data_IF_246457718395
#
_entry.id   IF_246457718395
#
_cell.length_a   1.000
_cell.length_b   1.000
_cell.length_c   1.000
_cell.angle_alpha   90.00
_cell.angle_beta   90.00
_cell.angle_gamma   90.00
#
_symmetry.space_group_name_H-M   'P 1'
#
loop_
_entity.id
_entity.type
_entity.pdbx_description
1 polymer ?
#
# COMPACT_ATOMS: atom_id res chain seq x y z
N UNK A 1 -2.18 -19.05 -32.93
CA UNK A 1 -1.16 -18.07 -33.52
C UNK A 1 0.37 -18.94 -33.04
N UNK A 2 0.37 -20.62 -33.37
CA UNK A 2 1.38 -20.98 -32.51
C UNK A 2 2.40 -21.43 -33.40
N UNK A 3 2.16 -21.00 -35.07
CA UNK A 3 3.31 -21.71 -36.03
C UNK A 3 4.45 -20.85 -36.53
N UNK A 4 4.65 -19.69 -36.03
CA UNK A 4 5.87 -18.92 -36.90
C UNK A 4 6.86 -17.96 -35.66
N UNK A 5 7.02 -18.96 -34.69
CA UNK A 5 7.88 -18.36 -33.11
C UNK A 5 9.33 -19.56 -33.89
N UNK A 6 10.58 -18.71 -33.77
CA UNK A 6 11.60 -19.09 -33.95
C UNK A 6 12.48 -19.36 -32.27
N UNK A 7 12.16 -20.63 -31.89
CA UNK A 7 12.66 -21.01 -30.66
C UNK A 7 14.19 -20.60 -30.37
N UNK A 8 14.76 -19.66 -29.20
CA UNK A 8 16.09 -19.55 -28.84
C UNK A 8 16.00 -20.76 -27.24
N UNK A 9 16.97 -21.71 -27.78
CA UNK A 9 17.18 -22.37 -26.74
C UNK A 9 18.29 -21.67 -25.73
N UNK A 10 17.62 -22.49 -24.48
CA UNK A 10 18.37 -21.95 -23.07
C UNK A 10 19.42 -22.04 -22.31
N UNK A 11 20.05 -22.87 -23.41
CA UNK A 11 21.90 -23.61 -23.09
C UNK A 11 22.54 -22.49 -23.88
N UNK A 12 21.78 -21.45 -24.35
CA UNK A 12 22.66 -20.31 -25.49
C UNK A 12 23.32 -19.45 -24.59
N UNK A 13 23.04 -19.04 -23.29
CA UNK A 13 22.87 -18.31 -22.29
C UNK A 13 23.42 -18.47 -20.49
N UNK A 14 24.71 -18.32 -20.36
CA UNK A 14 25.00 -18.85 -19.48
C UNK A 14 23.96 -18.37 -18.22
N UNK A 15 22.98 -18.54 -17.39
CA UNK A 15 22.78 -18.14 -16.00
C UNK A 15 22.10 -19.02 -15.44
N UNK A 16 22.96 -18.72 -14.06
CA UNK A 16 22.47 -19.60 -13.26
C UNK A 16 20.91 -19.16 -12.41
N UNK A 17 19.96 -19.86 -12.70
CA UNK A 17 18.95 -19.50 -11.97
C UNK A 17 18.52 -19.72 -10.26
N UNK A 18 19.04 -19.59 -8.87
CA UNK A 18 18.55 -19.75 -7.92
C UNK A 18 17.70 -18.84 -7.65
N UNK A 19 16.39 -19.40 -7.42
CA UNK A 19 15.51 -18.25 -6.84
C UNK A 19 14.78 -18.67 -5.09
N UNK A 20 14.90 -18.31 -4.14
CA UNK A 20 14.09 -18.74 -3.04
C UNK A 20 12.82 -18.34 -2.99
N UNK A 21 11.96 -18.87 -2.77
CA UNK A 21 10.22 -19.01 -2.52
C UNK A 21 9.95 -18.25 -1.26
N UNK A 22 9.05 -17.31 -1.79
CA UNK A 22 8.57 -16.64 -0.88
C UNK A 22 6.24 -17.49 -0.73
N UNK A 23 6.24 -17.79 0.48
CA UNK A 23 5.09 -18.14 0.47
C UNK A 23 4.11 -16.83 0.47
N UNK A 24 2.87 -16.81 0.09
CA UNK A 24 1.99 -16.11 0.27
C UNK A 24 0.29 -17.01 -0.54
N UNK A 25 -0.41 -16.91 0.27
CA UNK A 25 -1.76 -17.86 0.71
C UNK A 25 -2.55 -17.91 -0.63
N UNK A 26 -3.05 -18.34 -1.10
CA UNK A 26 -4.22 -18.77 -2.15
C UNK A 26 -5.47 -18.32 -1.65
N UNK A 27 -6.15 -17.68 -2.80
CA UNK A 27 -7.63 -17.43 -2.46
C UNK A 27 -8.17 -18.61 -3.59
N UNK A 28 -9.45 -18.59 -3.00
CA UNK A 28 -10.33 -19.89 -3.57
C UNK A 28 -10.43 -20.46 -4.80
N UNK A 29 -10.46 -21.68 -5.51
CA UNK A 29 -11.13 -22.25 -6.58
C UNK A 29 -10.56 -21.28 -8.05
N UNK A 30 -9.34 -22.18 -8.40
CA UNK A 30 -8.98 -22.59 -9.97
C UNK A 30 -8.17 -23.91 -9.93
N UNK A 31 -8.91 -24.44 -11.03
CA UNK A 31 -8.67 -25.57 -10.94
C UNK A 31 -7.21 -26.28 -11.97
N UNK A 32 -6.47 -27.03 -10.67
CA UNK A 32 -5.44 -27.57 -11.37
C UNK A 32 -4.93 -28.14 -12.70
N UNK A 33 -4.14 -26.96 -12.99
CA UNK A 33 -3.79 -27.32 -14.05
C UNK A 33 -2.49 -28.20 -14.12
N UNK A 34 -1.51 -29.24 -15.20
CA UNK A 34 -0.52 -29.98 -14.89
C UNK A 34 0.63 -28.97 -15.33
N UNK A 35 1.38 -29.15 -14.50
CA UNK A 35 2.46 -28.86 -14.99
C UNK A 35 3.34 -29.16 -15.46
N UNK A 36 3.49 -28.66 -16.48
CA UNK A 36 4.74 -27.85 -16.99
C UNK A 36 5.60 -27.16 -17.05
N UNK A 37 6.34 -26.82 -15.97
CA UNK A 37 7.60 -25.95 -15.14
C UNK A 37 7.91 -24.72 -16.12
N UNK A 38 8.21 -24.66 -17.33
CA UNK A 38 8.43 -24.15 -18.25
C UNK A 38 7.64 -23.09 -19.37
N UNK A 39 7.60 -21.99 -19.32
CA UNK A 39 7.05 -21.30 -20.06
C UNK A 39 7.07 -21.74 -21.75
N UNK A 40 5.23 -22.02 -22.20
CA UNK A 40 5.46 -23.02 -23.56
C UNK A 40 5.90 -21.62 -24.56
N UNK A 41 6.20 -20.28 -24.07
CA UNK A 41 6.84 -19.59 -25.27
C UNK A 41 7.33 -19.74 -25.23
N UNK A 42 9.28 -19.43 -24.26
CA UNK A 42 10.10 -18.91 -23.99
C UNK A 42 11.09 -20.23 -23.77
N UNK A 43 10.52 -21.10 -23.17
CA UNK A 43 11.39 -22.33 -22.62
C UNK A 43 12.03 -21.74 -21.36
N UNK A 44 11.86 -20.63 -20.37
CA UNK A 44 12.69 -20.38 -19.39
C UNK A 44 13.69 -19.51 -19.59
N UNK A 45 13.85 -18.78 -21.10
CA UNK A 45 14.86 -17.73 -21.55
C UNK A 45 14.34 -16.52 -21.08
N UNK A 46 12.54 -16.54 -21.28
CA UNK A 46 12.25 -14.97 -21.28
C UNK A 46 12.21 -13.93 -22.47
N UNK A 47 12.85 -14.37 -23.21
CA UNK A 47 12.22 -14.27 -24.58
C UNK A 47 12.10 -14.89 -26.06
N UNK A 48 12.03 -14.68 -27.05
CA UNK A 48 11.90 -15.11 -27.92
C UNK A 48 12.14 -14.32 -29.37
N UNK A 49 12.50 -14.74 -30.50
CA UNK A 49 11.60 -14.22 -32.15
C UNK A 49 11.17 -14.49 -32.63
N UNK A 50 10.29 -14.14 -33.48
CA UNK A 50 9.57 -14.21 -34.32
C UNK A 50 10.02 -15.32 -35.67
N UNK A 51 9.88 -16.24 -36.36
CA UNK A 51 10.33 -16.88 -37.44
C UNK A 51 9.52 -16.10 -38.48
N UNK A 52 10.09 -15.10 -39.02
CA UNK A 52 9.76 -14.33 -40.12
C UNK A 52 10.83 -14.14 -41.03
N UNK A 53 10.50 -13.94 -42.33
CA UNK A 53 12.05 -13.61 -43.83
C UNK A 53 12.33 -12.80 -43.05
N UNK A 54 13.32 -12.95 -43.94
CA UNK A 54 14.85 -11.68 -43.11
C UNK A 54 14.56 -10.29 -43.88
N UNK A 55 12.97 -10.14 -45.03
CA UNK A 55 12.63 -8.94 -45.03
C UNK A 55 11.86 -8.06 -44.05
N UNK A 56 11.48 -9.16 -43.47
CA UNK A 56 10.27 -8.70 -41.84
C UNK A 56 10.92 -7.83 -40.80
N UNK A 57 10.50 -6.37 -40.70
CA UNK A 57 11.05 -5.84 -40.02
C UNK A 57 11.27 -6.34 -38.54
N UNK A 58 10.28 -7.65 -37.86
CA UNK A 58 10.92 -8.31 -36.63
C UNK A 58 11.91 -9.56 -37.08
N UNK A 59 12.23 -9.57 -38.03
CA UNK A 59 13.77 -10.49 -38.63
C UNK A 59 14.42 -10.49 -37.05
N UNK A 60 14.94 -11.13 -36.59
CA UNK A 60 16.38 -10.98 -35.48
C UNK A 60 15.75 -10.48 -34.46
N UNK A 61 14.49 -9.90 -33.97
CA UNK A 61 13.99 -9.08 -33.04
C UNK A 61 13.73 -9.53 -31.85
N UNK A 62 14.49 -9.24 -30.54
CA UNK A 62 14.38 -10.30 -29.28
C UNK A 62 13.31 -9.43 -28.87
N UNK A 63 11.77 -10.18 -28.65
CA UNK A 63 10.89 -10.09 -28.04
C UNK A 63 10.66 -10.54 -27.32
N UNK A 64 9.97 -9.62 -25.67
CA UNK A 64 9.85 -9.93 -24.37
C UNK A 64 9.13 -10.77 -24.39
N UNK A 65 9.18 -12.30 -23.35
CA UNK A 65 8.24 -12.88 -23.62
C UNK A 65 6.84 -12.56 -22.23
N UNK A 66 5.45 -12.99 -22.39
CA UNK A 66 4.67 -12.80 -21.19
C UNK A 66 4.83 -12.74 -19.85
N UNK A 67 5.82 -13.95 -19.90
CA UNK A 67 5.93 -14.83 -18.46
C UNK A 67 7.04 -13.99 -17.90
N UNK A 68 7.52 -12.82 -18.38
CA UNK A 68 8.91 -12.36 -17.83
C UNK A 68 8.53 -10.86 -17.48
N UNK A 69 7.42 -10.45 -18.40
CA UNK A 69 6.85 -9.19 -17.82
C UNK A 69 6.08 -9.26 -16.61
N UNK A 70 4.93 -10.60 -16.58
CA UNK A 70 4.38 -10.77 -15.57
C UNK A 70 5.50 -11.24 -14.25
N UNK A 71 6.28 -12.09 -14.72
CA UNK A 71 7.15 -12.27 -13.31
C UNK A 71 8.27 -10.68 -12.62
N UNK A 72 7.96 -9.55 -13.38
CA UNK A 72 8.84 -8.19 -13.67
C UNK A 72 7.60 -7.96 -12.39
N UNK A 73 5.91 -7.41 -13.39
CA UNK A 73 4.93 -7.22 -12.39
C UNK A 73 4.52 -7.52 -10.98
N UNK A 74 4.97 -8.85 -10.81
CA UNK A 74 4.50 -9.66 -9.36
C UNK A 74 6.23 -8.70 -8.37
N UNK A 75 7.21 -9.36 -8.87
CA UNK A 75 8.41 -8.44 -8.05
C UNK A 75 8.48 -7.11 -7.73
N UNK A 76 7.43 -6.16 -8.21
CA UNK A 76 7.59 -5.04 -8.45
C UNK A 76 6.09 -4.89 -6.73
N UNK A 77 4.94 -5.83 -7.46
CA UNK A 77 4.52 -5.97 -6.65
C UNK A 77 4.50 -6.34 -5.29
N UNK A 78 5.29 -7.10 -5.14
CA UNK A 78 5.96 -7.82 -4.03
C UNK A 78 6.84 -6.85 -2.91
N UNK A 79 7.59 -6.02 -4.18
CA UNK A 79 8.29 -4.88 -3.14
C UNK A 79 7.51 -3.57 -2.53
N UNK A 80 6.20 -3.35 -3.06
CA UNK A 80 5.49 -2.90 -2.95
C UNK A 80 5.03 -2.81 -2.05
N UNK A 81 4.64 -4.11 -1.89
CA UNK A 81 3.87 -4.96 -0.46
C UNK A 81 4.74 -4.59 0.96
N UNK A 82 6.08 -4.88 0.76
CA UNK A 82 7.34 -5.36 1.44
C UNK A 82 7.62 -3.92 2.15
N UNK A 83 7.03 -2.50 1.10
CA UNK A 83 7.86 -1.55 1.45
C UNK A 83 6.19 -0.74 2.31
N UNK A 84 5.64 -1.31 2.23
CA UNK A 84 4.21 -0.86 3.12
C UNK A 84 3.77 -0.65 4.33
N UNK A 85 4.67 -1.33 4.73
CA UNK A 85 4.14 -1.64 6.24
C UNK A 85 2.58 -2.37 6.87
N UNK A 86 2.35 -2.74 5.79
CA UNK A 86 0.44 -3.52 5.92
C UNK A 86 0.56 -5.13 6.62
N UNK A 87 1.58 -5.55 6.79
CA UNK A 87 1.87 -7.05 7.76
C UNK A 87 0.96 -7.47 8.31
N UNK A 88 0.97 -6.36 9.67
CA UNK A 88 -0.20 -6.74 10.46
C UNK A 88 -1.75 -6.27 9.98
N UNK A 89 -2.02 -5.57 8.84
CA UNK A 89 -3.04 -5.35 7.89
C UNK A 89 -3.56 -5.96 7.29
N UNK A 90 -3.05 -6.52 6.55
CA UNK A 90 -2.92 -7.44 5.65
C UNK A 90 -4.81 -8.03 5.47
N UNK A 91 -5.32 -8.72 6.30
CA UNK A 91 -6.66 -8.77 6.04
C UNK A 91 -7.98 -7.46 6.33
N UNK A 92 -7.33 -6.50 6.61
CA UNK A 92 -8.33 -5.41 6.58
C UNK A 92 -8.37 -4.57 4.93
N UNK A 93 -9.27 -5.25 4.56
CA UNK A 93 -10.02 -4.60 3.31
C UNK A 93 -11.43 -3.89 3.04
N UNK A 94 -11.75 -3.71 2.33
CA UNK A 94 -12.88 -3.03 2.14
C UNK A 94 -14.15 -4.83 2.05
N UNK A 95 -13.64 -5.40 1.98
CA UNK A 95 -14.55 -7.03 1.71
C UNK A 95 -14.72 -7.11 3.09
N UNK A 96 -13.73 -7.11 4.12
CA UNK A 96 -13.92 -7.48 5.16
C UNK A 96 -13.86 -6.60 6.07
N UNK A 97 -14.38 -5.35 5.66
CA UNK A 97 -15.16 -4.11 6.73
C UNK A 97 -16.48 -4.13 6.69
N UNK A 98 -17.27 -4.66 7.86
CA UNK A 98 -18.49 -3.94 8.53
C UNK A 98 -19.33 -2.78 7.95
N UNK A 99 -19.87 -2.29 6.70
CA UNK A 99 -20.44 -1.52 6.30
C UNK A 99 -22.09 -1.32 6.68
N UNK A 100 -22.20 -1.97 7.13
CA UNK A 100 -23.75 -2.10 7.68
C UNK A 100 -24.15 -1.63 8.86
N UNK A 101 -22.93 -1.07 9.31
CA UNK A 101 -23.17 -0.30 11.13
C UNK A 101 -24.05 0.79 10.63
N UNK A 102 -24.26 1.71 11.44
CA UNK A 102 -25.03 2.95 11.19
C UNK A 102 -24.24 3.62 11.47
N UNK A 103 -24.51 4.89 10.92
CA UNK A 103 -23.21 5.66 11.23
C UNK A 103 -21.57 5.45 10.35
N UNK A 104 -20.96 4.14 9.67
CA UNK A 104 -20.56 4.37 9.02
C UNK A 104 -20.52 4.47 7.10
N UNK A 105 -21.87 4.11 6.98
CA UNK A 105 -21.54 4.06 5.22
C UNK A 105 -20.99 5.60 4.67
N UNK A 106 -21.24 6.15 5.35
CA UNK A 106 -20.49 8.19 4.49
C UNK A 106 -18.85 7.43 4.27
N UNK A 107 -18.88 7.37 5.58
CA UNK A 107 -17.09 7.48 5.98
C UNK A 107 -16.16 6.11 4.70
N UNK A 108 -17.49 4.28 5.01
CA UNK A 108 -17.01 3.57 3.85
C UNK A 108 -16.79 4.37 2.50
N UNK A 109 -17.98 4.82 2.08
CA UNK A 109 -18.23 5.05 0.53
C UNK A 109 -17.30 6.34 0.47
N UNK A 110 -16.36 7.20 1.04
CA UNK A 110 -15.90 8.27 0.77
C UNK A 110 -14.14 7.31 0.18
N UNK A 111 -13.84 6.24 1.51
CA UNK A 111 -12.84 5.68 2.04
C UNK A 111 -12.76 5.09 0.23
N UNK A 112 -13.67 4.35 -0.07
CA UNK A 112 -13.88 3.77 -1.12
C UNK A 112 -13.26 4.31 -2.46
N UNK A 113 -14.06 5.57 -3.06
CA UNK A 113 -13.37 6.78 -3.84
C UNK A 113 -12.60 7.35 -3.51
N UNK A 114 -11.87 7.04 -2.31
CA UNK A 114 -10.59 7.67 -2.35
C UNK A 114 -9.65 6.67 -2.43
N UNK A 115 -9.98 5.47 -2.10
CA UNK A 115 -9.06 4.94 -2.83
C UNK A 115 -8.83 4.41 -4.51
N UNK A 116 -9.70 4.41 -4.85
CA UNK A 116 -9.96 4.37 -6.20
C UNK A 116 -9.50 5.55 -7.14
N UNK A 117 -8.96 6.80 -6.42
CA UNK A 117 -8.41 7.62 -6.61
C UNK A 117 -7.91 8.81 -6.08
N UNK A 118 -6.88 8.00 -5.66
CA UNK A 118 -6.03 9.34 -4.48
C UNK A 118 -5.91 10.56 -5.01
N UNK A 119 -6.44 11.53 -4.21
CA UNK A 119 -6.02 12.93 -4.54
C UNK A 119 -6.30 13.75 -3.41
N UNK A 120 -6.03 14.91 -3.36
CA UNK A 120 -5.97 15.41 -1.67
C UNK A 120 -5.73 14.63 -0.54
N UNK A 121 -6.51 14.84 0.44
CA UNK A 121 -6.43 14.35 1.84
C UNK A 121 -7.92 13.85 2.31
N UNK A 122 -7.70 12.85 3.45
CA UNK A 122 -9.17 12.24 3.37
C UNK A 122 -8.75 12.26 4.91
N UNK A 123 -9.44 12.50 6.37
CA UNK A 123 -9.40 12.58 7.25
C UNK A 123 -10.27 11.84 8.19
N UNK A 124 -10.09 10.76 8.67
CA UNK A 124 -11.11 9.75 9.39
C UNK A 124 -11.01 10.50 10.82
N UNK A 125 -12.27 10.87 11.33
CA UNK A 125 -12.33 11.05 12.44
C UNK A 125 -13.13 10.64 13.16
N UNK A 126 -13.14 9.98 14.24
CA UNK A 126 -14.07 9.03 15.60
C UNK A 126 -13.52 8.66 16.07
N UNK A 127 -15.02 7.92 17.33
CA UNK A 127 -13.96 7.12 19.19
C UNK A 127 -13.45 6.18 18.39
N UNK A 128 -12.86 5.62 19.60
CA UNK A 128 -12.01 4.34 19.79
C UNK A 128 -12.99 2.74 19.10
N UNK A 129 -12.27 2.24 18.13
CA UNK A 129 -12.85 1.20 17.81
C UNK A 129 -14.34 1.05 17.03
N UNK A 130 -14.42 2.61 16.11
CA UNK A 130 -15.48 2.86 15.15
C UNK A 130 -14.98 2.48 13.73
N UNK A 131 -13.70 1.87 13.41
CA UNK A 131 -13.41 1.32 12.30
C UNK A 131 -12.08 2.34 11.48
N UNK A 132 -11.72 3.21 11.97
CA UNK A 132 -11.35 4.29 11.11
C UNK A 132 -9.61 3.53 10.62
N UNK A 133 -9.12 2.76 11.38
CA UNK A 133 -7.67 2.52 11.51
C UNK A 133 -7.72 0.81 10.13
N UNK A 134 -9.26 0.38 10.23
CA UNK A 134 -9.13 -1.01 9.31
C UNK A 134 -10.20 0.21 7.45
N UNK A 135 -10.70 1.35 7.61
CA UNK A 135 -10.47 1.94 6.58
C UNK A 135 -9.61 2.83 5.79
N UNK A 136 -8.33 3.21 6.50
CA UNK A 136 -7.66 3.48 6.59
C UNK A 136 -6.33 2.37 5.94
N UNK A 137 -6.26 0.97 6.51
CA UNK A 137 -5.68 0.42 6.00
C UNK A 137 -6.37 -0.67 4.77
N UNK A 138 -7.76 -0.42 3.98
CA UNK A 138 -8.42 -0.87 3.36
C UNK A 138 -8.07 -0.10 2.15
N UNK A 139 -8.02 1.74 2.23
CA UNK A 139 -7.01 2.26 1.25
C UNK A 139 -5.97 1.96 1.04
N UNK A 140 -5.04 1.60 1.47
CA UNK A 140 -3.26 1.14 1.35
C UNK A 140 -3.72 -0.31 1.26
N UNK A 141 -4.33 -1.00 1.56
CA UNK A 141 -4.30 -1.79 0.79
C UNK A 141 -4.19 -2.03 -1.17
N UNK A 142 -5.85 -1.55 -1.35
CA UNK A 142 -6.19 -1.06 -2.10
C UNK A 142 -5.33 -0.27 -3.36
N UNK A 143 -4.51 0.48 -3.22
CA UNK A 143 -3.44 1.31 -3.47
C UNK A 143 -2.13 0.40 -3.53
N UNK A 144 -1.90 -0.25 -3.06
CA UNK A 144 -0.80 -1.01 -3.40
C UNK A 144 -0.94 -2.18 -3.92
N UNK A 145 -2.29 -2.36 -4.42
CA UNK A 145 -2.70 -3.57 -4.93
C UNK A 145 -2.68 -2.60 -6.87
N UNK A 146 -3.39 -1.85 -6.87
CA UNK A 146 -3.14 -0.99 -8.00
C UNK A 146 -1.62 -0.34 -8.14
N UNK A 147 -0.90 -0.59 -7.90
CA UNK A 147 0.58 -0.62 -7.73
C UNK A 147 1.16 0.92 -7.46
N UNK A 148 0.38 1.55 -6.77
CA UNK A 148 0.38 2.83 -6.31
C UNK A 148 1.49 2.61 -5.08
N UNK A 149 3.09 3.81 -5.02
CA UNK A 149 3.76 3.78 -3.92
C UNK A 149 3.24 4.07 -2.67
N UNK A 150 2.91 3.00 -1.24
CA UNK A 150 1.90 3.20 -0.22
C UNK A 150 3.18 2.95 1.06
N UNK A 151 2.59 3.99 2.05
CA UNK A 151 3.05 3.56 3.57
C UNK A 151 2.21 4.08 4.38
N UNK A 152 1.83 2.61 4.90
CA UNK A 152 1.00 2.66 6.30
C UNK A 152 1.61 3.25 7.55
N UNK A 153 2.00 4.05 8.44
CA UNK A 153 2.09 3.88 9.71
C UNK A 153 1.35 4.71 10.49
N UNK A 154 1.39 4.17 12.06
CA UNK A 154 0.93 4.56 13.21
C UNK A 154 2.05 5.93 13.62
N UNK A 155 1.19 6.69 14.05
CA UNK A 155 2.29 8.07 14.28
C UNK A 155 2.98 7.89 15.28
N UNK A 156 2.41 7.28 16.00
CA UNK A 156 3.81 7.14 17.63
C UNK A 156 4.89 6.14 16.81
N UNK A 157 4.81 5.05 15.99
CA UNK A 157 5.46 4.37 15.52
C UNK A 157 6.79 4.96 14.31
N UNK A 158 5.93 5.91 14.20
CA UNK A 158 6.80 6.52 12.93
C UNK A 158 7.49 7.33 13.76
N UNK A 159 7.45 8.35 14.79
CA UNK A 159 8.20 9.04 15.76
C UNK A 159 9.37 8.17 16.02
N UNK A 160 9.05 6.93 16.57
CA UNK A 160 9.86 5.87 17.06
C UNK A 160 11.04 5.78 16.74
N UNK A 161 10.91 5.56 15.08
CA UNK A 161 11.56 4.91 14.08
C UNK A 161 12.55 6.19 13.54
N UNK A 162 11.44 7.06 13.67
CA UNK A 162 12.64 8.55 13.25
C UNK A 162 13.57 9.02 14.15
N UNK A 163 13.27 8.59 15.57
CA UNK A 163 13.95 8.97 16.27
C UNK A 163 15.42 7.65 16.78
N UNK A 164 15.57 6.59 16.47
CA UNK A 164 16.09 5.75 16.28
C UNK A 164 17.03 5.92 15.96
N UNK A 165 17.00 6.40 14.39
CA UNK A 165 17.62 6.57 13.34
C UNK A 165 18.80 7.90 13.35
N UNK A 166 18.36 8.70 14.44
CA UNK A 166 19.04 9.78 14.89
C UNK A 166 20.26 9.10 15.22
N UNK A 167 20.87 8.05 15.46
CA UNK A 167 22.34 7.85 16.02
C UNK A 167 23.55 8.29 15.60
N UNK A 168 24.70 8.34 16.22
CA UNK A 168 25.82 9.33 15.29
C UNK A 168 26.56 8.64 14.10
N UNK A 169 25.98 7.05 13.85
CA UNK A 169 27.00 6.72 12.77
C UNK A 169 26.07 6.59 11.46
N UNK A 170 24.86 7.77 11.14
CA UNK A 170 23.70 7.35 10.32
C UNK A 170 23.30 8.24 9.75
N UNK A 171 23.28 9.82 9.33
CA UNK A 171 22.68 11.00 9.01
C UNK A 171 22.28 10.77 7.72
N UNK A 172 23.50 10.09 6.69
CA UNK A 172 23.15 9.89 5.55
C UNK A 172 21.82 9.11 5.40
N UNK A 173 21.29 8.12 6.10
CA UNK A 173 20.38 7.08 5.96
C UNK A 173 18.94 7.57 6.80
N UNK A 174 19.19 8.19 7.31
CA UNK A 174 18.10 9.50 7.97
C UNK A 174 17.49 9.71 6.79
N UNK A 175 18.16 10.77 6.30
CA UNK A 175 17.63 12.01 5.31
C UNK A 175 16.97 11.25 4.06
N UNK A 176 17.24 10.30 3.22
CA UNK A 176 16.99 9.30 2.59
C UNK A 176 15.34 8.41 2.89
N UNK A 177 15.69 8.15 4.24
CA UNK A 177 14.21 7.48 4.51
C UNK A 177 13.40 8.31 4.70
N UNK A 178 13.12 9.55 5.47
CA UNK A 178 12.81 10.70 5.51
C UNK A 178 12.09 11.21 4.47
N UNK A 179 13.16 11.28 3.36
CA UNK A 179 12.48 12.20 2.28
C UNK A 179 11.33 10.94 1.46
N UNK A 180 11.90 9.51 1.30
CA UNK A 180 10.69 8.77 1.42
C UNK A 180 9.63 8.91 1.77
N UNK A 181 9.46 8.79 2.69
CA UNK A 181 7.88 8.90 4.28
C UNK A 181 7.90 9.89 3.19
N UNK A 182 8.13 11.15 2.85
CA UNK A 182 7.47 12.71 2.77
C UNK A 182 7.03 12.51 1.58
N UNK A 183 7.95 12.15 0.33
CA UNK A 183 6.87 12.16 -0.63
C UNK A 183 6.82 10.76 -1.46
N UNK A 184 6.94 10.07 -0.88
CA UNK A 184 5.59 8.45 -0.75
C UNK A 184 4.39 9.42 -2.24
N UNK A 185 3.99 8.60 -2.90
CA UNK A 185 2.71 8.75 -3.52
C UNK A 185 1.31 8.62 -2.63
N UNK A 186 0.98 7.88 -1.61
CA UNK A 186 0.25 7.51 -0.95
C UNK A 186 1.21 7.37 0.80
N UNK A 187 0.68 8.70 1.25
CA UNK A 187 0.70 8.45 2.76
C UNK A 187 -0.37 8.01 3.74
N UNK A 188 -0.40 7.01 4.62
CA UNK A 188 -1.44 7.32 5.54
C UNK A 188 -0.38 7.23 7.12
N UNK A 189 -1.21 8.13 7.98
CA UNK A 189 -0.78 8.40 8.91
C UNK A 189 -2.20 7.97 10.23
N UNK A 190 -2.05 6.73 10.39
CA UNK A 190 -2.79 6.06 11.67
C UNK A 190 -3.01 6.99 13.36
N UNK A 191 -3.89 7.22 13.71
CA UNK A 191 -3.71 7.69 15.12
C UNK A 191 -2.82 9.14 15.16
N UNK A 192 -3.41 9.62 14.58
CA UNK A 192 -2.53 11.20 14.85
C UNK A 192 -3.64 11.81 15.69
N UNK A 193 -2.34 12.05 16.95
CA UNK A 193 -2.53 12.82 18.30
C UNK A 193 -2.51 11.90 19.13
N UNK A 194 -2.16 10.97 19.26
CA UNK A 194 -1.73 10.02 20.30
C UNK A 194 -0.63 9.92 20.61
N UNK A 195 0.02 10.52 19.75
CA UNK A 195 1.60 10.66 20.17
C UNK A 195 2.00 11.51 21.51
N UNK A 196 3.25 11.65 21.94
CA UNK A 196 3.66 12.60 23.32
C UNK A 196 3.93 13.85 22.52
N UNK A 197 3.55 14.67 23.12
CA UNK A 197 3.83 15.96 22.50
C UNK A 197 5.23 16.41 22.69
N UNK A 198 6.11 16.16 22.24
CA UNK A 198 7.28 16.94 22.67
C UNK A 198 7.54 17.38 21.25
N UNK A 199 8.50 18.72 21.48
CA UNK A 199 8.89 19.64 21.01
C UNK A 199 9.19 18.79 19.45
N UNK A 200 10.23 18.36 19.30
CA UNK A 200 10.66 17.15 18.17
C UNK A 200 9.81 16.55 17.56
N UNK A 201 8.92 16.22 18.43
CA UNK A 201 7.27 15.27 17.84
C UNK A 201 6.45 15.83 16.69
N UNK A 202 6.26 17.64 17.21
CA UNK A 202 5.50 18.11 16.85
C UNK A 202 6.41 18.67 15.13
N UNK A 203 7.37 19.12 15.86
CA UNK A 203 8.25 19.38 14.59
C UNK A 203 8.56 18.61 13.28
N UNK A 204 8.68 17.05 13.58
CA UNK A 204 8.74 15.96 12.92
C UNK A 204 7.25 15.69 12.14
N UNK A 205 6.53 15.69 12.39
CA UNK A 205 5.03 16.14 11.72
C UNK A 205 4.85 16.97 11.23
N UNK A 206 5.09 18.23 11.67
CA UNK A 206 4.90 19.56 10.75
C UNK A 206 5.42 19.29 9.33
N UNK A 207 7.06 18.73 9.64
CA UNK A 207 7.81 18.41 8.42
C UNK A 207 7.03 17.72 7.12
N UNK A 208 6.77 17.08 7.73
CA UNK A 208 5.88 15.92 6.50
C UNK A 208 4.59 16.10 5.96
N UNK A 209 3.77 16.67 6.94
CA UNK A 209 2.75 17.32 6.74
C UNK A 209 2.83 18.25 5.66
N UNK A 210 3.33 19.48 6.21
CA UNK A 210 3.85 20.48 5.20
C UNK A 210 4.54 20.45 4.07
N UNK A 211 5.40 19.34 3.79
CA UNK A 211 6.24 18.75 2.66
C UNK A 211 4.79 18.14 1.55
N UNK A 212 3.82 17.94 2.07
CA UNK A 212 2.92 17.01 2.01
C UNK A 212 1.63 17.91 1.18
N UNK A 213 1.58 18.47 1.93
CA UNK A 213 0.61 20.18 2.15
C UNK A 213 1.12 20.84 0.77
N UNK A 214 2.45 21.06 0.76
CA UNK A 214 2.51 21.85 -0.32
C UNK A 214 2.65 21.26 -1.80
N UNK A 215 3.12 20.11 -2.37
CA UNK A 215 3.22 19.39 -3.13
C UNK A 215 1.82 18.58 -3.58
N UNK A 216 0.87 18.74 -2.71
CA UNK A 216 -0.63 18.14 -2.74
C UNK A 216 -0.53 16.12 -2.83
N UNK A 217 0.14 15.86 -2.31
CA UNK A 217 0.59 14.20 -1.95
C UNK A 217 -0.66 13.81 -1.94
N UNK A 218 -1.20 12.98 -1.91
CA UNK A 218 -2.46 12.09 -1.17
C UNK A 218 -2.16 11.72 0.38
N UNK A 219 -2.34 12.06 1.09
CA UNK A 219 -2.41 11.44 2.62
C UNK A 219 -3.67 11.56 3.48
N UNK A 220 -3.90 9.77 3.62
CA UNK A 220 -4.99 9.84 4.93
C UNK A 220 -4.57 9.62 6.17
N UNK A 221 -5.12 10.59 7.18
CA UNK A 221 -5.18 10.68 8.24
C UNK A 221 -5.92 9.78 9.28
N UNK A 222 -5.70 9.29 10.03
CA UNK A 222 -7.03 8.84 11.31
C UNK A 222 -6.56 9.79 12.57
N UNK A 223 -7.95 9.99 13.40
CA UNK A 223 -7.83 10.32 14.75
C UNK A 223 -8.97 10.18 15.03
N UNK A 224 -8.37 10.32 17.07
CA UNK A 224 -9.63 10.29 17.76
C UNK A 224 -9.57 11.26 18.49
N UNK A 225 -8.85 12.47 18.52
CA UNK A 225 -9.11 13.56 19.24
C UNK A 225 -9.07 14.47 18.22
N UNK A 226 -10.03 15.80 19.15
CA UNK A 226 -10.53 17.00 18.13
C UNK A 226 -9.15 17.53 17.41
N UNK A 227 -9.93 18.00 16.54
CA UNK A 227 -8.54 18.64 16.14
C UNK A 227 -8.02 20.13 16.71
N UNK A 228 -9.30 20.72 17.49
CA UNK A 228 -8.74 22.05 18.29
C UNK A 228 -7.42 21.22 19.40
N UNK A 229 -7.05 20.07 19.50
CA UNK A 229 -6.03 19.29 20.53
C UNK A 229 -4.75 19.19 20.24
N UNK A 230 -4.89 18.83 18.27
CA UNK A 230 -3.82 19.07 17.85
C UNK A 230 -2.84 20.19 17.66
N UNK A 231 -1.58 20.47 16.98
CA UNK A 231 -0.71 21.34 16.94
C UNK A 231 -1.48 22.15 15.96
N UNK A 232 -1.43 23.25 16.22
CA UNK A 232 -2.29 24.64 15.55
C UNK A 232 -2.01 24.36 13.99
N UNK A 233 -1.06 24.60 13.59
CA UNK A 233 -0.43 24.80 12.26
C UNK A 233 -0.74 22.96 11.52
N UNK A 234 -0.48 22.15 12.57
CA UNK A 234 -1.05 20.85 11.32
C UNK A 234 -2.76 21.07 11.39
N UNK A 235 -3.39 21.20 12.52
CA UNK A 235 -5.11 21.89 12.52
C UNK A 235 -5.18 22.58 11.18
N UNK A 236 -4.62 23.56 11.39
CA UNK A 236 -4.61 24.83 10.14
C UNK A 236 -4.76 23.91 8.58
N UNK A 237 -4.18 23.03 8.70
CA UNK A 237 -3.98 22.44 6.55
C UNK A 237 -4.53 20.85 7.18
N UNK A 238 -5.20 20.69 7.86
CA UNK A 238 -6.47 19.25 8.02
C UNK A 238 -7.60 19.99 7.60
N UNK A 239 -7.71 21.48 8.18
CA UNK A 239 -9.10 22.28 8.13
C UNK A 239 -9.26 23.05 6.61
N UNK A 240 -8.06 22.79 5.52
CA UNK A 240 -8.38 23.17 4.50
C UNK A 240 -9.26 22.53 3.46
N UNK A 241 -10.63 23.06 3.44
CA UNK A 241 -11.39 21.92 3.05
C UNK A 241 -11.03 21.84 1.41
N UNK A 242 -10.57 22.61 0.47
CA UNK A 242 -9.78 22.59 -0.82
C UNK A 242 -8.89 21.20 -1.07
N UNK A 243 -8.11 20.91 0.16
CA UNK A 243 -7.30 20.07 -0.13
C UNK A 243 -7.84 18.21 1.11
N UNK A 244 -8.78 18.90 2.05
CA UNK A 244 -8.64 17.92 2.99
C UNK A 244 -10.49 17.58 3.22
N UNK A 245 -10.39 16.41 2.92
CA UNK A 245 -12.01 15.86 3.11
C UNK A 245 -12.19 15.47 4.36
N UNK A 246 -12.92 15.83 5.22
CA UNK A 246 -13.25 14.96 6.53
C UNK A 246 -14.68 14.56 6.65
N UNK A 247 -14.18 13.31 7.24
CA UNK A 247 -15.42 11.95 7.48
C UNK A 247 -15.50 11.72 9.30
N UNK A 248 -16.37 11.92 9.39
CA UNK A 248 -16.75 11.65 10.90
C UNK A 248 -17.40 10.11 11.03
N UNK A 249 -16.82 9.04 11.63
CA UNK A 249 -17.69 7.87 11.92
C UNK A 249 -18.12 7.92 13.01
N UNK A 250 -19.43 8.08 13.57
CA UNK A 250 -20.61 7.64 14.49
C UNK A 250 -20.86 6.42 15.46
N UNK A 251 -20.30 5.54 14.57
CA UNK A 251 -20.41 4.17 14.90
C UNK A 251 -19.71 3.93 16.41
N UNK A 252 -20.47 3.06 17.37
CA UNK A 252 -20.05 2.66 18.47
C UNK A 252 -19.01 1.39 18.43
N UNK A 253 -17.98 1.54 19.89
CA UNK A 253 -17.03 0.35 19.37
C UNK A 253 -17.52 -1.15 18.75
N UNK A 254 -16.79 -1.45 17.88
CA UNK A 254 -16.60 -2.29 17.25
C UNK A 254 -16.31 -3.91 18.30
N UNK A 255 -15.22 -3.61 18.86
CA UNK A 255 -14.78 -4.51 20.05
C UNK A 255 -16.03 -4.63 21.17
N UNK A 256 -17.00 -3.91 21.51
CA UNK A 256 -17.95 -4.77 22.46
C UNK A 256 -18.48 -5.45 21.76
N UNK A 257 -18.89 -5.58 20.53
CA UNK A 257 -20.30 -6.13 19.86
C UNK A 257 -19.67 -7.45 19.85
N UNK A 258 -18.28 -7.79 19.42
CA UNK A 258 -17.76 -9.66 19.23
C UNK A 258 -17.81 -9.99 20.67
N UNK A 259 -17.25 -9.71 21.70
CA UNK A 259 -17.81 -10.29 22.83
C UNK A 259 -19.23 -10.73 23.77
N UNK A 260 -19.80 -9.66 23.47
CA UNK A 260 -21.37 -10.55 23.46
C UNK A 260 -22.13 -11.71 22.52
N UNK A 261 -21.59 -11.57 21.83
CA UNK A 261 -21.99 -13.25 20.73
C UNK A 261 -21.37 -14.64 21.59
N UNK A 262 -20.05 -14.16 22.05
CA UNK A 262 -19.98 -15.44 23.04
C UNK A 262 -19.84 -15.90 24.23
N UNK A 263 -20.93 -14.53 24.92
CA UNK A 263 -21.25 -15.21 25.95
C UNK A 263 -22.67 -16.51 25.97
N UNK A 264 -23.37 -16.40 24.94
CA UNK A 264 -24.79 -16.55 24.40
C UNK A 264 -24.78 -17.91 24.39
N UNK A 265 -23.79 -18.86 24.56
CA UNK A 265 -23.67 -20.12 24.29
C UNK A 265 -23.07 -20.58 25.98
N UNK A 266 -23.78 -21.31 26.31
CA UNK A 266 -23.33 -21.47 27.98
C UNK A 266 -24.90 -21.84 28.57
#
# INVERSE_FOLDING_TARGET
MEKNLRRIDPSSFSISANIPRANMPPSSEEAAIPMEETCPICKGAGYFCMDVPINDPNFGHLITCQCKLAEKEGRQRDKLWQQSNLQAFETKNFDTFNSHIVGVNESFARAKAFAQAPKGWLLLVGGYGCGKTHLAAAIANEAVRREYQTIFMVVPDLLDYLRSTFGPNSEVAYDERFDKIRSIQLLVLDDLGAESSTAWAREKLFQIINHRYNNHLPTVFTTNVDLDKLDPRIASRLLDVELCRQTVIQAKDYRQTTRNNNIRYK
#
